data_IF_272459010523
#
_entry.id   IF_272459010523
#
_cell.length_a   1.000
_cell.length_b   1.000
_cell.length_c   1.000
_cell.angle_alpha   90.00
_cell.angle_beta   90.00
_cell.angle_gamma   90.00
#
_symmetry.space_group_name_H-M   'P 1'
#
loop_
_entity.id
_entity.type
_entity.pdbx_description
1 polymer ?
#
# COMPACT_ATOMS: atom_id res chain seq x y z
N UNK A 1 -38.32 35.17 20.64
CA UNK A 1 -37.76 35.75 19.74
C UNK A 1 -36.56 34.07 19.33
N UNK A 2 -35.92 34.59 17.86
CA UNK A 2 -35.58 33.36 16.94
C UNK A 2 -34.28 33.80 17.59
N UNK A 3 -33.04 32.45 17.97
CA UNK A 3 -31.87 32.54 17.95
C UNK A 3 -31.55 31.89 16.57
N UNK A 4 -31.54 32.29 15.33
CA UNK A 4 -30.87 31.86 14.19
C UNK A 4 -30.44 30.77 14.33
N UNK A 5 -30.13 29.55 13.43
CA UNK A 5 -28.68 28.84 13.02
C UNK A 5 -28.14 29.85 12.45
N UNK A 6 -27.07 30.55 12.86
CA UNK A 6 -26.35 31.04 11.79
C UNK A 6 -25.31 30.07 11.03
N UNK A 7 -25.36 29.64 9.79
CA UNK A 7 -24.76 29.01 8.63
C UNK A 7 -23.62 28.66 8.77
N UNK A 8 -23.67 27.19 8.44
CA UNK A 8 -22.40 26.61 8.09
C UNK A 8 -21.87 26.75 6.98
N UNK A 9 -21.73 27.81 6.60
CA UNK A 9 -20.82 28.04 5.05
C UNK A 9 -19.96 29.14 5.77
N UNK A 10 -18.61 29.35 5.56
CA UNK A 10 -17.46 30.45 5.20
C UNK A 10 -16.27 29.81 5.19
N UNK A 11 -16.54 29.15 4.25
CA UNK A 11 -14.68 29.20 3.72
C UNK A 11 -13.37 29.72 4.01
N UNK A 12 -13.11 29.03 5.25
CA UNK A 12 -12.05 29.00 5.49
C UNK A 12 -11.71 27.22 6.22
N UNK A 13 -10.78 26.28 5.45
CA UNK A 13 -10.52 24.65 6.20
C UNK A 13 -9.80 25.51 7.26
N UNK A 14 -10.41 24.80 8.72
CA UNK A 14 -10.11 25.79 9.50
C UNK A 14 -8.58 25.13 9.51
N UNK A 15 -7.53 26.21 10.29
CA UNK A 15 -6.65 25.63 10.35
C UNK A 15 -6.43 25.10 11.92
N UNK A 16 -7.61 24.41 12.30
CA UNK A 16 -7.35 22.99 13.35
C UNK A 16 -7.50 22.15 13.07
N UNK A 17 -7.32 21.94 11.33
CA UNK A 17 -7.29 20.30 10.24
C UNK A 17 -5.81 20.28 10.13
N UNK A 18 -4.94 20.29 11.44
CA UNK A 18 -3.79 19.85 11.12
C UNK A 18 -3.07 17.88 10.37
N UNK A 19 -4.18 17.67 10.21
CA UNK A 19 -4.71 16.80 9.28
C UNK A 19 -4.97 17.31 7.96
N UNK A 20 -4.19 18.25 7.32
CA UNK A 20 -4.24 18.33 5.50
C UNK A 20 -4.97 16.84 5.22
N UNK A 21 -6.40 16.82 4.40
CA UNK A 21 -7.19 16.10 3.55
C UNK A 21 -6.41 15.74 2.67
N UNK A 22 -4.84 14.77 2.67
CA UNK A 22 -4.22 14.48 2.03
C UNK A 22 -5.29 13.12 1.16
N UNK A 23 -5.78 13.17 0.37
CA UNK A 23 -6.81 12.71 -0.53
C UNK A 23 -5.64 11.62 -1.23
N UNK A 24 -5.67 10.19 -0.55
CA UNK A 24 -4.97 8.89 -1.58
C UNK A 24 -4.99 9.66 -3.24
N UNK A 25 -4.23 9.54 -3.56
CA UNK A 25 -4.59 9.99 -5.48
C UNK A 25 -4.42 8.28 -5.70
N UNK A 26 -4.80 8.58 -7.03
CA UNK A 26 -4.65 7.04 -8.22
C UNK A 26 -3.49 6.74 -8.06
N UNK A 27 -2.10 7.38 -8.16
CA UNK A 27 -0.95 7.12 -8.18
C UNK A 27 0.09 6.74 -6.95
N UNK A 28 -0.85 6.64 -5.30
CA UNK A 28 -0.83 6.36 -4.08
C UNK A 28 -0.92 4.69 -4.24
N UNK A 29 -1.75 4.67 -4.80
CA UNK A 29 -2.43 2.94 -4.78
C UNK A 29 -1.66 1.78 -6.17
N UNK A 30 -1.82 3.03 -7.82
CA UNK A 30 -1.19 1.83 -8.34
C UNK A 30 0.12 1.18 -8.37
N UNK A 31 0.06 0.04 -8.59
CA UNK A 31 1.17 -0.97 -8.94
C UNK A 31 1.24 -1.75 -10.46
N UNK A 32 2.30 -1.34 -10.66
CA UNK A 32 2.89 -1.46 -12.26
C UNK A 32 4.46 -2.98 -11.92
N UNK A 33 4.55 -3.59 -13.02
CA UNK A 33 5.33 -4.41 -13.09
C UNK A 33 6.75 -4.25 -12.58
N UNK A 34 7.32 -2.82 -12.41
CA UNK A 34 8.60 -2.39 -12.32
C UNK A 34 8.51 -2.20 -10.76
N UNK A 35 7.35 -1.76 -10.27
CA UNK A 35 7.32 -1.61 -8.41
C UNK A 35 7.45 -2.96 -7.97
N UNK A 36 6.43 -3.72 -8.45
CA UNK A 36 6.58 -5.05 -7.88
C UNK A 36 7.99 -5.66 -8.15
N UNK A 37 8.91 -5.61 -8.73
CA UNK A 37 10.04 -6.53 -9.60
C UNK A 37 10.98 -5.96 -8.41
N UNK A 38 11.15 -5.06 -8.07
CA UNK A 38 11.73 -3.62 -7.07
C UNK A 38 11.19 -4.38 -5.23
N UNK A 39 10.36 -4.23 -5.50
CA UNK A 39 9.58 -5.17 -3.42
C UNK A 39 9.75 -6.14 -3.74
N UNK A 40 9.64 -7.43 -4.71
CA UNK A 40 10.21 -8.57 -4.49
C UNK A 40 11.61 -8.69 -4.20
N UNK A 41 12.14 -7.84 -4.81
CA UNK A 41 13.31 -8.00 -4.76
C UNK A 41 13.86 -7.92 -3.43
N UNK A 42 13.46 -6.71 -2.74
CA UNK A 42 13.75 -6.37 -1.32
C UNK A 42 13.59 -7.04 -0.56
N UNK A 43 12.01 -7.60 -0.38
CA UNK A 43 11.54 -8.10 0.66
C UNK A 43 12.51 -10.29 0.66
N UNK A 44 12.78 -10.34 -0.55
CA UNK A 44 13.73 -11.48 -0.86
C UNK A 44 14.66 -11.60 0.12
N UNK A 45 15.09 -10.52 0.39
CA UNK A 45 16.82 -9.97 0.54
C UNK A 45 16.70 -9.67 2.21
N UNK A 46 15.62 -9.03 2.82
CA UNK A 46 15.24 -8.49 4.20
C UNK A 46 15.34 -9.80 4.88
N UNK A 47 15.89 -9.57 5.52
CA UNK A 47 16.13 -10.91 6.63
C UNK A 47 14.21 -10.83 7.29
N UNK A 48 13.78 -11.95 7.30
CA UNK A 48 12.19 -11.91 7.48
C UNK A 48 11.75 -12.05 8.99
N UNK A 49 11.92 -11.38 9.90
CA UNK A 49 11.05 -11.51 11.31
C UNK A 49 9.74 -11.12 11.24
N UNK A 50 8.69 -11.27 12.32
CA UNK A 50 7.34 -10.73 12.20
C UNK A 50 7.58 -9.20 12.29
N UNK A 51 6.43 -8.59 11.04
CA UNK A 51 6.74 -6.98 11.23
C UNK A 51 5.46 -6.70 11.84
N UNK A 52 5.30 -5.44 11.84
CA UNK A 52 4.27 -4.48 12.66
C UNK A 52 4.01 -3.80 11.70
N UNK A 53 2.64 -3.12 11.81
CA UNK A 53 2.34 -1.96 10.72
C UNK A 53 3.49 -1.02 10.32
N UNK A 54 3.77 -0.28 11.29
CA UNK A 54 4.65 0.92 11.42
C UNK A 54 6.42 0.26 10.59
N UNK A 55 6.58 -0.78 10.88
CA UNK A 55 7.40 -2.00 10.31
C UNK A 55 7.25 -1.72 9.10
N UNK A 56 6.32 -2.00 8.72
CA UNK A 56 6.08 -1.93 7.02
C UNK A 56 5.95 -1.03 6.21
N UNK A 57 5.40 0.37 7.01
CA UNK A 57 5.76 1.82 6.38
C UNK A 57 7.36 2.25 6.28
N UNK A 58 7.82 1.41 7.60
CA UNK A 58 9.68 1.93 7.71
C UNK A 58 10.06 1.57 6.27
N UNK A 59 9.50 0.13 6.02
CA UNK A 59 10.16 -0.46 4.70
C UNK A 59 9.84 -0.08 3.63
N UNK A 60 8.50 0.53 3.34
CA UNK A 60 8.03 1.31 2.02
C UNK A 60 8.94 2.47 2.09
N UNK A 61 9.49 3.43 3.36
CA UNK A 61 10.10 4.33 3.13
C UNK A 61 11.52 4.13 2.62
N UNK A 62 12.12 3.30 3.04
CA UNK A 62 13.21 2.74 2.78
C UNK A 62 13.66 2.53 1.17
N UNK A 63 12.64 1.80 0.99
CA UNK A 63 12.34 1.53 -0.38
C UNK A 63 11.84 2.33 -1.52
N UNK A 64 11.28 3.38 -0.87
CA UNK A 64 11.33 4.60 -2.05
C UNK A 64 12.97 5.49 -2.33
N UNK A 65 13.24 5.79 -1.03
CA UNK A 65 14.89 6.47 -0.91
C UNK A 65 15.73 5.87 -2.01
N UNK A 66 15.35 4.31 -1.73
CA UNK A 66 17.03 3.27 -2.12
C UNK A 66 16.67 3.44 -3.67
N UNK A 67 15.03 3.16 -4.41
CA UNK A 67 14.98 2.96 -5.76
C UNK A 67 14.59 4.57 -6.63
N UNK A 68 14.10 5.55 -5.54
CA UNK A 68 14.21 6.84 -6.32
C UNK A 68 12.71 6.54 -7.05
N UNK A 69 12.24 5.62 -6.26
CA UNK A 69 10.34 5.30 -6.62
C UNK A 69 9.53 5.82 -5.79
N UNK A 70 8.48 6.23 -5.99
CA UNK A 70 7.59 6.83 -5.47
C UNK A 70 6.58 5.33 -5.10
N UNK A 71 7.59 4.47 -4.06
CA UNK A 71 6.74 3.45 -3.19
C UNK A 71 6.31 3.67 -1.68
N UNK A 72 5.07 3.96 -1.95
CA UNK A 72 4.55 4.41 -0.32
C UNK A 72 4.40 2.98 0.09
N UNK A 73 3.18 3.12 1.98
CA UNK A 73 3.03 2.06 2.29
C UNK A 73 1.92 0.79 1.17
N UNK A 74 0.72 1.83 0.74
CA UNK A 74 0.00 1.47 -0.15
C UNK A 74 0.42 0.26 -0.89
N UNK A 75 1.70 0.88 -1.88
CA UNK A 75 2.06 0.07 -2.76
C UNK A 75 2.85 -1.03 -2.21
N UNK A 76 3.42 -0.63 -1.35
CA UNK A 76 4.17 -1.81 -0.56
C UNK A 76 3.38 -3.24 -0.50
N UNK A 77 2.23 -2.84 0.27
CA UNK A 77 1.35 -3.80 1.18
C UNK A 77 0.58 -4.44 -0.03
N UNK A 78 0.03 -3.91 -0.57
CA UNK A 78 -0.70 -4.36 -2.00
C UNK A 78 0.44 -5.19 -2.64
N UNK A 79 1.47 -4.69 -3.26
CA UNK A 79 2.41 -5.76 -3.53
C UNK A 79 2.82 -7.13 -2.64
N UNK A 80 2.70 -7.19 -1.21
CA UNK A 80 2.99 -7.93 -0.75
C UNK A 80 1.72 -9.08 -1.18
N UNK A 81 0.13 -8.78 -1.06
CA UNK A 81 -0.74 -9.37 -0.93
C UNK A 81 -0.85 -9.92 -2.57
N UNK A 82 -0.38 -9.21 -3.36
CA UNK A 82 -0.25 -9.82 -4.93
C UNK A 82 0.80 -10.91 -5.23
N UNK A 83 1.67 -10.74 -4.28
CA UNK A 83 2.37 -11.82 -4.37
C UNK A 83 2.22 -13.31 -3.73
N UNK A 84 1.27 -12.98 -2.67
CA UNK A 84 0.66 -14.02 -1.98
C UNK A 84 -0.67 -15.25 -2.84
N UNK A 85 -1.15 -14.06 -3.52
CA UNK A 85 -1.90 -14.29 -4.49
C UNK A 85 -1.79 -14.95 -5.63
N UNK A 86 -0.57 -14.58 -5.92
CA UNK A 86 0.32 -15.35 -7.37
C UNK A 86 1.55 -16.65 -7.07
N UNK A 87 1.15 -16.81 -5.46
CA UNK A 87 2.12 -17.97 -4.73
C UNK A 87 3.50 -17.71 -5.16
N UNK A 88 4.30 -16.44 -5.14
CA UNK A 88 5.30 -15.87 -5.49
C UNK A 88 6.19 -16.07 -3.89
N UNK A 89 5.34 -15.85 -2.77
CA UNK A 89 5.38 -15.51 -1.56
C UNK A 89 4.14 -15.72 -0.92
N UNK A 90 4.39 -16.24 0.76
CA UNK A 90 3.42 -16.13 2.26
C UNK A 90 3.44 -14.88 2.65
N UNK A 91 1.84 -14.32 2.63
CA UNK A 91 1.86 -13.21 3.62
C UNK A 91 0.63 -13.25 4.60
N UNK A 92 0.86 -12.93 5.60
CA UNK A 92 -0.42 -13.50 6.50
C UNK A 92 -0.07 -12.37 8.14
N UNK A 93 -1.36 -12.37 8.35
CA UNK A 93 -1.42 -12.05 9.49
C UNK A 93 -1.38 -12.73 10.99
N UNK A 94 -0.35 -13.07 11.65
CA UNK A 94 -0.78 -13.64 12.96
C UNK A 94 -1.94 -13.11 14.13
N UNK A 95 -2.11 -13.90 14.77
CA UNK A 95 -3.12 -13.90 15.92
C UNK A 95 -2.51 -12.87 17.13
N UNK A 96 -1.04 -12.46 16.97
CA UNK A 96 -0.37 -11.99 17.55
C UNK A 96 -0.46 -10.07 17.21
N UNK A 97 -1.32 -9.81 15.69
CA UNK A 97 -1.57 -8.52 15.11
C UNK A 97 -0.09 -8.35 14.44
N UNK A 98 0.65 -9.91 14.12
CA UNK A 98 1.91 -9.54 13.44
C UNK A 98 2.20 -9.60 12.31
N UNK A 99 2.57 -8.72 11.17
CA UNK A 99 2.52 -9.75 9.34
C UNK A 99 4.35 -10.39 9.32
N UNK A 100 3.44 -11.43 8.62
CA UNK A 100 4.64 -12.55 8.32
C UNK A 100 4.77 -12.72 7.19
N UNK A 101 6.00 -12.83 6.53
CA UNK A 101 6.45 -12.87 5.03
C UNK A 101 7.28 -14.22 5.36
N UNK A 102 6.68 -15.48 4.52
CA UNK A 102 7.46 -16.89 4.02
C UNK A 102 7.82 -16.61 2.45
N UNK A 103 9.15 -16.73 2.59
CA UNK A 103 9.93 -16.62 0.91
C UNK A 103 9.96 -18.38 0.81
N UNK A 104 8.81 -18.34 -0.85
CA UNK A 104 9.05 -19.73 -1.65
C UNK A 104 10.01 -19.84 -2.48
N UNK A 105 10.66 -20.65 -1.72
CA UNK A 105 12.04 -21.43 -2.63
C UNK A 105 11.52 -22.05 -3.94
N UNK A 106 12.38 -21.92 -5.28
CA UNK A 106 11.90 -22.14 -6.65
C UNK A 106 10.30 -21.66 -7.13
N UNK A 107 9.68 -20.38 -6.95
CA UNK A 107 8.44 -20.09 -7.45
C UNK A 107 8.58 -19.39 -8.92
N UNK A 108 8.04 -20.34 -9.57
CA UNK A 108 7.93 -20.79 -10.96
C UNK A 108 7.54 -18.74 -11.46
N UNK A 109 7.29 -18.77 -12.79
CA UNK A 109 7.35 -17.98 -13.72
C UNK A 109 5.04 -17.35 -13.40
N UNK A 110 4.80 -16.87 -13.35
CA UNK A 110 3.50 -15.76 -13.36
C UNK A 110 2.92 -15.07 -13.64
N UNK A 111 1.78 -15.16 -14.44
CA UNK A 111 1.28 -14.25 -14.63
C UNK A 111 0.81 -12.93 -13.90
N UNK A 112 0.33 -11.98 -14.42
CA UNK A 112 0.15 -10.74 -13.73
C UNK A 112 -1.15 -10.30 -13.82
N UNK A 113 -1.47 -11.06 -15.19
CA UNK A 113 -3.16 -10.87 -15.57
C UNK A 113 -4.05 -12.03 -14.51
N UNK A 114 -3.51 -12.78 -14.03
CA UNK A 114 -3.51 -13.81 -12.61
C UNK A 114 -4.48 -13.27 -11.67
N UNK A 115 -3.81 -12.06 -10.99
CA UNK A 115 -3.84 -11.25 -10.12
C UNK A 115 -5.42 -10.60 -10.14
N UNK A 116 -6.29 -10.68 -9.41
CA UNK A 116 -7.68 -9.97 -9.40
C UNK A 116 -7.73 -8.78 -8.26
N UNK A 117 -6.56 -8.76 -7.18
CA UNK A 117 -5.85 -7.88 -6.77
C UNK A 117 -5.64 -6.61 -7.34
N UNK A 118 -4.28 -7.03 -8.72
CA UNK A 118 -4.28 -6.32 -9.28
C UNK A 118 -5.27 -5.34 -10.52
N UNK A 119 -6.18 -6.28 -10.56
CA UNK A 119 -7.04 -5.50 -11.10
C UNK A 119 -8.13 -4.48 -10.62
N UNK A 120 -8.75 -5.55 -9.59
CA UNK A 120 -9.35 -4.51 -8.03
C UNK A 120 -8.93 -2.98 -8.12
N UNK A 121 -7.51 -3.20 -7.60
CA UNK A 121 -6.47 -1.98 -7.52
C UNK A 121 -6.34 -0.88 -8.62
N UNK A 122 -6.02 -1.47 -10.05
CA UNK A 122 -6.56 -0.69 -11.26
C UNK A 122 -8.15 -0.10 -11.34
N UNK A 123 -9.31 -0.92 -10.98
CA UNK A 123 -10.15 -0.15 -11.38
C UNK A 123 -10.85 0.64 -10.27
N UNK A 124 -10.14 0.25 -8.87
CA UNK A 124 -10.19 1.85 -7.94
C UNK A 124 -9.62 2.52 -8.41
N UNK A 125 -8.03 2.59 -8.52
CA UNK A 125 -7.65 4.05 -8.71
C UNK A 125 -8.57 4.45 -10.14
N UNK A 126 -9.22 3.78 -11.42
CA UNK A 126 -9.75 4.20 -12.29
C UNK A 126 -10.77 5.14 -12.34
N UNK A 127 -11.48 4.64 -10.64
CA UNK A 127 -12.57 5.85 -9.80
C UNK A 127 -12.33 7.06 -9.56
N UNK A 128 -11.16 6.79 -9.16
CA UNK A 128 -10.78 8.16 -8.16
C UNK A 128 -10.30 9.41 -8.65
N UNK A 129 -10.50 9.36 -10.59
CA UNK A 129 -9.99 10.29 -11.28
C UNK A 129 -11.16 11.16 -11.69
#
# INVERSE_FOLDING_TARGET
ESLKLEMLDGDRISSYNGIIDKIIKSDDILVNRDILAVIYKYVRRMATGPLSVPDIFVHARILENEAKKNINFFKFFVSLLVFDELGLMEFSLGADGLYRIGIIEGAGKVDLGDSEILDWVSEIAASME
#
